data_IF_755310649263
#
_entry.id   IF_755310649263
#
_cell.length_a   1.000
_cell.length_b   1.000
_cell.length_c   1.000
_cell.angle_alpha   90.00
_cell.angle_beta   90.00
_cell.angle_gamma   90.00
#
_symmetry.space_group_name_H-M   'P 1'
#
loop_
_entity.id
_entity.type
_entity.pdbx_description
1 polymer ?
#
# COMPACT_ATOMS: atom_id res chain seq x y z
N UNK A 1 16.24 -2.19 12.16
CA UNK A 1 15.26 -3.39 12.07
C UNK A 1 13.93 -3.39 11.45
N UNK A 2 13.86 -4.97 11.34
CA UNK A 2 12.04 -4.73 10.24
C UNK A 2 11.56 -4.42 10.95
N UNK A 3 10.05 -3.68 10.49
CA UNK A 3 8.82 -3.54 11.23
C UNK A 3 7.53 -4.66 10.84
N UNK A 4 7.01 -4.82 11.84
CA UNK A 4 6.08 -5.63 11.50
C UNK A 4 5.20 -5.34 10.80
N UNK A 5 4.86 -7.03 9.96
CA UNK A 5 3.66 -6.67 8.99
C UNK A 5 2.73 -5.81 9.20
N UNK A 6 1.84 -5.28 8.68
CA UNK A 6 0.75 -4.05 9.25
C UNK A 6 -0.43 -5.25 8.69
N UNK A 7 -1.51 -4.53 9.43
CA UNK A 7 -2.92 -5.11 9.71
C UNK A 7 -3.86 -4.46 8.56
N UNK A 8 -5.02 -4.77 8.02
CA UNK A 8 -5.75 -4.02 6.95
C UNK A 8 -6.23 -2.46 7.92
N UNK A 9 -6.84 -2.83 9.29
CA UNK A 9 -6.78 -1.53 9.44
C UNK A 9 -5.48 -0.46 10.07
N UNK A 10 -4.27 -1.15 9.84
CA UNK A 10 -3.56 0.19 10.59
C UNK A 10 -3.01 0.59 9.48
N UNK A 11 -3.11 0.17 8.07
CA UNK A 11 -2.98 0.41 6.78
C UNK A 11 -4.00 1.20 6.53
N UNK A 12 -5.22 0.94 6.42
CA UNK A 12 -6.56 1.34 6.32
C UNK A 12 -6.52 3.08 6.71
N UNK A 13 -5.83 2.88 8.28
CA UNK A 13 -5.82 4.74 8.85
C UNK A 13 -4.81 5.21 8.67
N UNK A 14 -3.45 4.28 7.91
CA UNK A 14 -2.53 5.70 7.34
C UNK A 14 -3.11 5.89 6.14
N UNK A 15 -3.50 5.54 5.57
CA UNK A 15 -3.44 5.62 3.91
C UNK A 15 -5.18 6.83 4.42
N UNK A 16 -6.09 6.64 5.18
CA UNK A 16 -7.07 7.49 5.96
C UNK A 16 -6.43 9.04 6.21
N UNK A 17 -5.13 9.12 7.03
CA UNK A 17 -4.60 9.99 7.21
C UNK A 17 -3.83 10.77 6.50
N UNK A 18 -3.19 10.23 5.66
CA UNK A 18 -2.56 10.84 4.64
C UNK A 18 -3.73 12.07 3.32
N UNK A 19 -4.81 11.27 2.82
CA UNK A 19 -5.65 11.76 2.39
C UNK A 19 -6.39 12.72 2.91
N UNK A 20 -6.50 13.15 4.40
CA UNK A 20 -7.19 13.66 5.31
C UNK A 20 -6.04 15.08 5.45
N UNK A 21 -5.26 15.36 4.60
CA UNK A 21 -4.66 16.10 4.78
C UNK A 21 -3.78 16.75 3.55
N UNK A 22 -4.17 15.81 2.45
CA UNK A 22 -2.98 16.24 1.27
C UNK A 22 -4.80 16.10 -0.14
N UNK A 23 -5.06 17.14 -0.48
CA UNK A 23 -6.21 16.90 -1.67
C UNK A 23 -5.19 16.36 -3.18
N UNK A 24 -4.03 16.91 -3.28
CA UNK A 24 -3.24 15.76 -4.35
C UNK A 24 -2.95 14.01 -4.24
N UNK A 25 -3.38 13.53 -2.59
CA UNK A 25 -3.27 12.38 -2.55
C UNK A 25 -5.27 11.72 -2.40
N UNK A 26 -5.52 13.03 -1.97
CA UNK A 26 -7.22 12.51 -2.00
C UNK A 26 -7.80 11.92 -3.64
N UNK A 27 -7.03 12.83 -4.45
CA UNK A 27 -7.26 12.54 -6.00
C UNK A 27 -6.42 11.39 -6.63
N UNK A 28 -6.09 11.94 -8.08
CA UNK A 28 -5.68 10.66 -8.82
C UNK A 28 -3.80 10.33 -8.32
N UNK A 29 -3.14 10.72 -7.58
CA UNK A 29 -2.05 10.75 -7.40
C UNK A 29 -1.88 9.49 -6.82
N UNK A 30 -1.84 8.26 -7.22
CA UNK A 30 -2.12 6.84 -6.47
C UNK A 30 -0.60 6.54 -5.92
N UNK A 31 0.30 6.83 -6.82
CA UNK A 31 1.42 6.73 -6.33
C UNK A 31 1.99 7.53 -4.57
N UNK A 32 1.73 9.12 -4.89
CA UNK A 32 2.19 9.54 -3.97
C UNK A 32 1.36 8.82 -2.41
N UNK A 33 -0.03 8.80 -2.82
CA UNK A 33 -0.76 8.24 -1.36
C UNK A 33 -0.16 6.65 -0.70
N UNK A 34 -0.14 5.97 -1.88
CA UNK A 34 0.53 4.84 -1.23
C UNK A 34 1.97 4.73 -0.86
N UNK A 35 2.58 5.29 -1.26
CA UNK A 35 4.16 5.42 -0.23
C UNK A 35 3.68 6.25 0.50
N UNK A 36 3.76 7.29 0.80
CA UNK A 36 3.23 7.82 2.16
C UNK A 36 2.28 7.36 2.84
N UNK A 37 1.38 6.60 2.54
CA UNK A 37 0.83 5.92 3.59
C UNK A 37 1.79 4.32 4.27
N UNK A 38 2.30 3.69 3.30
CA UNK A 38 3.17 3.24 3.42
C UNK A 38 4.49 3.78 4.18
N UNK A 39 4.77 4.50 4.03
CA UNK A 39 5.93 5.32 5.44
C UNK A 39 5.45 6.02 6.53
N UNK A 40 4.32 6.17 6.51
CA UNK A 40 3.75 6.43 7.67
C UNK A 40 3.17 4.96 8.44
N UNK A 41 2.67 3.87 7.88
CA UNK A 41 2.87 2.89 8.29
C UNK A 41 4.32 2.27 9.34
N UNK A 42 5.26 2.34 8.13
CA UNK A 42 7.23 2.58 8.79
C UNK A 42 6.94 3.48 9.88
N UNK A 43 6.87 4.38 10.01
CA UNK A 43 7.25 5.32 11.56
C UNK A 43 6.30 5.06 12.64
N UNK A 44 4.99 4.06 12.54
CA UNK A 44 4.75 3.47 13.32
C UNK A 44 4.97 2.17 13.83
N UNK A 45 6.14 1.53 13.02
CA UNK A 45 6.68 0.47 13.66
C UNK A 45 5.84 -0.99 12.85
N UNK A 46 5.17 -0.30 11.81
CA UNK A 46 4.47 -1.83 10.54
C UNK A 46 4.96 -1.65 8.86
N UNK A 47 4.97 -2.22 8.44
CA UNK A 47 4.76 -2.40 7.06
C UNK A 47 3.56 -2.91 6.29
N UNK A 48 2.81 -2.69 5.88
CA UNK A 48 2.24 -3.46 4.55
C UNK A 48 3.02 -3.43 3.30
N UNK A 49 2.48 -4.62 2.33
CA UNK A 49 3.36 -4.83 1.05
C UNK A 49 3.15 -3.71 0.16
N UNK A 50 4.15 -2.58 -0.05
CA UNK A 50 3.51 -1.75 -0.99
C UNK A 50 3.71 -2.27 -2.67
N UNK A 51 3.02 -1.66 -3.15
CA UNK A 51 2.73 -2.58 -4.61
C UNK A 51 2.75 -1.37 -5.64
N UNK A 52 3.42 -1.26 -6.77
CA UNK A 52 2.97 -0.89 -8.32
C UNK A 52 2.84 -1.54 -9.17
N UNK A 53 2.33 -1.23 -10.17
CA UNK A 53 1.64 -2.47 -11.14
C UNK A 53 0.84 -1.86 -12.40
N UNK A 54 0.37 -2.69 -13.29
CA UNK A 54 -0.22 -2.25 -13.95
C UNK A 54 -1.70 -3.15 -14.81
N UNK A 55 -2.56 -2.72 -15.08
CA UNK A 55 -4.01 -3.94 -15.90
C UNK A 55 -3.51 -3.67 -17.03
N UNK A 56 -3.38 -4.42 -18.10
CA UNK A 56 -3.21 -4.47 -19.38
C UNK A 56 -4.07 -4.16 -20.30
N UNK A 57 -5.41 -3.99 -19.82
CA UNK A 57 -6.92 -4.02 -20.80
C UNK A 57 -7.86 -3.71 -19.92
N UNK A 58 -8.43 -2.08 -20.30
CA UNK A 58 -7.75 -0.83 -20.95
C UNK A 58 -6.04 -1.00 -19.67
N UNK A 59 -5.03 -0.31 -20.67
CA UNK A 59 -3.56 -0.07 -19.71
C UNK A 59 -4.04 1.05 -18.80
N UNK A 60 -3.79 0.40 -17.40
CA UNK A 60 -3.49 1.36 -16.81
C UNK A 60 -2.70 0.96 -15.39
N UNK A 61 -1.44 2.20 -15.63
CA UNK A 61 -0.40 2.42 -14.22
C UNK A 61 -1.52 2.36 -13.02
N UNK A 62 -0.72 1.74 -11.67
CA UNK A 62 -1.38 1.65 -10.22
C UNK A 62 -0.12 1.36 -9.49
N UNK A 63 -0.76 2.36 -8.08
CA UNK A 63 0.24 1.90 -6.84
C UNK A 63 -0.62 1.90 -5.44
N UNK A 64 -0.65 0.91 -4.87
CA UNK A 64 -1.26 0.90 -3.55
C UNK A 64 -0.77 -0.31 -2.40
N UNK A 65 -0.85 -0.43 -1.53
CA UNK A 65 -0.86 -1.14 -0.57
C UNK A 65 -1.64 -2.38 -0.06
N UNK A 66 -1.03 -3.34 0.42
CA UNK A 66 -1.50 -4.26 0.54
C UNK A 66 -1.32 -4.61 2.00
N UNK A 67 -2.66 -5.61 2.84
CA UNK A 67 -2.58 -6.19 3.93
C UNK A 67 -2.59 -7.80 3.77
N UNK A 68 -1.72 -8.11 4.27
CA UNK A 68 -2.00 -9.92 4.28
C UNK A 68 -2.52 -10.41 2.99
N UNK A 69 -2.17 -9.73 1.59
CA UNK A 69 -2.44 -9.91 0.25
C UNK A 69 -3.48 -9.13 -0.05
N UNK A 70 -3.97 -8.24 0.74
CA UNK A 70 -5.41 -8.02 0.02
C UNK A 70 -5.19 -6.39 -0.22
N UNK A 71 -5.51 -5.60 -1.38
CA UNK A 71 -5.37 -4.53 -1.45
C UNK A 71 -6.07 -3.38 -0.31
N UNK A 72 -5.54 -2.15 0.40
CA UNK A 72 -6.58 -1.93 0.87
C UNK A 72 -6.97 -0.63 0.47
N UNK A 73 -7.94 -0.45 1.06
CA UNK A 73 -8.71 1.17 0.58
C UNK A 73 -9.06 0.82 -1.24
N UNK A 74 -8.50 0.07 -2.03
CA UNK A 74 -8.94 0.11 -3.45
C UNK A 74 -10.30 -0.08 -3.55
N UNK A 75 -10.60 0.11 -4.46
CA UNK A 75 -12.07 0.06 -4.97
C UNK A 75 -11.78 -1.47 -5.82
N UNK A 76 -10.79 -1.77 -5.99
CA UNK A 76 -10.51 -3.04 -7.22
C UNK A 76 -9.83 -4.30 -6.06
N UNK A 77 -10.53 -5.45 -6.28
CA UNK A 77 -10.30 -6.32 -5.59
C UNK A 77 -8.60 -7.13 -5.84
N UNK A 78 -7.96 -7.85 -5.02
CA UNK A 78 -6.62 -8.58 -5.41
C UNK A 78 -7.05 -9.20 -6.80
N UNK A 79 -5.75 -9.33 -7.79
CA UNK A 79 -5.17 -9.21 -9.02
C UNK A 79 -6.09 -8.29 -9.95
N UNK A 80 -6.76 -7.59 -9.64
CA UNK A 80 -6.93 -6.59 -10.59
C UNK A 80 -5.83 -5.94 -11.19
N UNK A 81 -4.19 -5.55 -10.49
CA UNK A 81 -3.27 -5.17 -10.90
C UNK A 81 -2.62 -5.87 -10.85
N UNK A 82 -1.99 -6.25 -11.71
CA UNK A 82 -0.23 -7.20 -11.58
C UNK A 82 0.92 -6.79 -11.29
N UNK A 83 1.32 -6.47 -9.97
CA UNK A 83 2.41 -5.96 -9.54
C UNK A 83 3.64 -6.12 -10.53
N UNK A 84 4.15 -5.15 -10.44
CA UNK A 84 5.90 -5.18 -11.56
C UNK A 84 6.74 -4.84 -10.12
N UNK A 85 6.43 -4.35 -9.24
CA UNK A 85 7.38 -4.00 -8.20
C UNK A 85 6.41 -4.26 -6.63
N UNK A 86 7.35 -4.55 -5.87
CA UNK A 86 6.19 -5.25 -4.62
C UNK A 86 7.27 -4.82 -3.52
N UNK A 87 7.26 -4.18 -2.44
CA UNK A 87 8.05 -4.58 -1.30
C UNK A 87 7.33 -4.69 0.06
N UNK A 88 7.71 -5.94 0.20
CA UNK A 88 6.99 -6.56 1.27
C UNK A 88 7.78 -6.57 2.75
N UNK A 89 7.16 -6.82 4.35
CA UNK A 89 7.96 -6.86 5.23
C UNK A 89 8.86 -7.83 5.35
N UNK A 90 9.46 -7.57 5.94
CA UNK A 90 11.09 -8.36 6.20
C UNK A 90 10.63 -9.69 6.98
N UNK A 91 10.12 -10.65 6.30
CA UNK A 91 10.18 -11.78 7.29
C UNK A 91 11.29 -11.93 8.75
N UNK A 92 10.34 -11.91 9.79
CA UNK A 92 11.99 -12.60 10.69
C UNK A 92 11.62 -14.04 10.35
N UNK A 93 12.99 -14.40 10.16
CA UNK A 93 13.02 -15.35 9.99
C UNK A 93 13.60 -16.04 11.66
N UNK A 94 12.33 -17.09 12.02
CA UNK A 94 12.22 -17.25 13.79
C UNK A 94 13.41 -18.74 13.29
N UNK A 95 14.21 -17.80 13.91
CA UNK A 95 15.66 -19.24 14.59
C UNK A 95 15.07 -20.32 15.96
#
# INVERSE_FOLDING_TARGET
RGARPATAEQALAARRAVVAVSLRCAGQACLQRSIAAALLCRSRGVWPTWCTGVRTSPFEAHAWIEAAGEPVGEPYPAGHYRPLLSVAPVAVQRS
#
